data_IF_625208622290
#
_entry.id   IF_625208622290
#
_cell.length_a   1.000
_cell.length_b   1.000
_cell.length_c   1.000
_cell.angle_alpha   90.00
_cell.angle_beta   90.00
_cell.angle_gamma   90.00
#
_symmetry.space_group_name_H-M   'P 1'
#
loop_
_entity.id
_entity.type
_entity.pdbx_description
1 polymer ?
#
# COMPACT_ATOMS: atom_id res chain seq x y z
N UNK A 1 15.25 9.03 -7.86
CA UNK A 1 13.64 8.63 -7.64
C UNK A 1 13.65 7.13 -6.81
N UNK A 2 14.38 5.94 -7.52
CA UNK A 2 14.14 5.69 -7.00
C UNK A 2 14.79 4.71 -5.25
N UNK A 3 15.87 5.62 -4.52
CA UNK A 3 15.97 5.60 -3.57
C UNK A 3 14.77 5.79 -2.52
N UNK A 4 14.17 7.00 -2.70
CA UNK A 4 13.46 7.49 -1.72
C UNK A 4 12.10 6.53 -1.65
N UNK A 5 11.63 6.00 -3.47
CA UNK A 5 10.21 4.88 -3.33
C UNK A 5 11.42 3.33 -2.59
N UNK A 6 12.16 2.83 -3.02
CA UNK A 6 12.30 1.71 -2.21
C UNK A 6 12.40 2.28 -0.89
N UNK A 7 12.94 3.31 -0.26
CA UNK A 7 12.70 3.72 0.95
C UNK A 7 11.51 3.90 1.89
N UNK A 8 10.46 3.96 0.95
CA UNK A 8 9.29 4.52 1.66
C UNK A 8 7.97 2.95 1.75
N UNK A 9 8.73 2.17 0.58
CA UNK A 9 8.01 0.62 0.49
C UNK A 9 8.67 -0.08 1.88
N UNK A 10 9.95 0.00 1.81
CA UNK A 10 10.64 -0.96 3.04
C UNK A 10 9.87 -0.42 4.43
N UNK A 11 9.95 0.91 4.55
CA UNK A 11 9.15 1.55 5.86
C UNK A 11 7.86 1.12 5.81
N UNK A 12 6.99 1.12 4.90
CA UNK A 12 5.46 0.57 4.88
C UNK A 12 5.82 -0.67 5.31
N UNK A 13 6.83 -1.80 4.55
CA UNK A 13 6.47 -3.24 5.19
C UNK A 13 6.84 -3.48 6.69
N UNK A 14 7.70 -2.77 6.99
CA UNK A 14 8.15 -3.05 8.30
C UNK A 14 7.24 -2.62 9.68
N UNK A 15 6.70 -0.82 9.31
CA UNK A 15 5.04 -1.17 9.68
C UNK A 15 3.87 -1.60 9.73
N UNK A 16 3.99 -2.60 8.76
CA UNK A 16 2.72 -3.58 8.61
C UNK A 16 3.69 -4.60 9.18
N UNK A 17 4.72 -5.58 9.39
CA UNK A 17 4.70 -6.44 9.96
C UNK A 17 4.95 -5.86 11.38
N UNK A 18 4.86 -4.83 12.01
CA UNK A 18 5.12 -4.31 13.42
C UNK A 18 3.68 -4.61 13.86
N UNK A 19 2.89 -3.92 12.80
CA UNK A 19 1.60 -4.36 13.48
C UNK A 19 0.62 -5.42 13.26
N UNK A 20 1.35 -6.28 12.52
CA UNK A 20 0.98 -7.83 12.73
C UNK A 20 1.25 -8.98 13.96
N UNK A 21 2.66 -8.41 14.44
CA UNK A 21 3.11 -8.94 15.38
C UNK A 21 2.65 -8.68 16.58
N UNK A 22 2.20 -6.99 17.13
CA UNK A 22 1.94 -6.59 17.93
C UNK A 22 0.12 -6.88 18.27
N UNK A 23 -0.39 -7.67 17.25
CA UNK A 23 -1.56 -7.80 17.23
C UNK A 23 -2.17 -8.84 18.37
N UNK A 24 -3.10 -8.91 19.39
CA UNK A 24 -3.43 -9.78 20.24
C UNK A 24 -4.56 -10.39 20.00
N UNK A 25 -5.20 -10.28 18.39
CA UNK A 25 -6.33 -11.38 18.47
C UNK A 25 -5.68 -11.67 17.25
N UNK A 26 -4.93 -12.46 17.18
CA UNK A 26 -4.65 -13.10 15.76
C UNK A 26 -5.24 -14.44 16.07
N UNK A 27 -6.72 -14.32 15.70
CA UNK A 27 -7.79 -15.24 15.83
C UNK A 27 -7.28 -15.22 13.97
N UNK A 28 -6.51 -16.43 13.32
CA UNK A 28 -6.64 -17.32 12.73
C UNK A 28 -8.17 -17.85 12.17
N UNK A 29 -8.32 -17.02 11.76
CA UNK A 29 -9.89 -17.39 11.04
C UNK A 29 -9.97 -18.04 10.12
N UNK A 30 -10.09 -19.05 10.22
CA UNK A 30 -9.98 -20.30 9.04
C UNK A 30 -11.16 -20.57 8.40
N UNK A 31 -12.06 -19.34 8.75
CA UNK A 31 -12.79 -19.35 7.89
C UNK A 31 -12.70 -17.93 6.66
N UNK A 32 -12.17 -16.90 7.19
CA UNK A 32 -11.48 -16.18 5.78
C UNK A 32 -9.85 -16.39 5.65
N UNK A 33 -9.75 -17.55 5.34
CA UNK A 33 -8.79 -18.01 4.83
C UNK A 33 -8.89 -18.67 3.35
N UNK A 34 -10.55 -18.16 2.91
CA UNK A 34 -11.64 -18.40 1.85
C UNK A 34 -11.66 -17.28 0.76
N UNK A 35 -11.45 -16.92 -0.14
CA UNK A 35 -11.70 -15.96 -0.91
C UNK A 35 -11.33 -14.45 -1.17
N UNK A 36 -10.05 -13.95 -0.67
CA UNK A 36 -9.40 -12.78 -1.59
C UNK A 36 -8.37 -13.33 -2.49
N UNK A 37 -8.38 -13.17 -3.83
CA UNK A 37 -7.62 -13.56 -4.77
C UNK A 37 -6.67 -12.43 -4.98
N UNK A 38 -5.65 -12.36 -5.32
CA UNK A 38 -4.57 -11.79 -5.58
C UNK A 38 -4.74 -11.28 -7.02
N UNK A 39 -4.81 -10.16 -7.63
CA UNK A 39 -4.88 -9.96 -8.91
C UNK A 39 -3.41 -9.89 -9.93
N UNK A 40 -2.67 -11.43 -9.64
CA UNK A 40 -1.76 -11.67 -10.43
C UNK A 40 -1.42 -11.29 -11.91
N UNK A 41 -2.65 -11.30 -13.04
CA UNK A 41 -2.81 -11.08 -14.28
C UNK A 41 -2.48 -9.41 -14.44
N UNK A 42 -3.38 -9.31 -13.27
CA UNK A 42 -3.58 -7.38 -13.05
C UNK A 42 -1.49 -6.66 -13.28
N UNK A 43 -1.40 -7.50 -11.93
CA UNK A 43 0.16 -6.98 -12.27
C UNK A 43 1.33 -7.66 -13.33
N UNK A 44 0.72 -8.96 -13.66
CA UNK A 44 1.79 -9.52 -14.81
C UNK A 44 1.59 -8.39 -15.94
N UNK A 45 -0.14 -8.29 -16.02
CA UNK A 45 0.26 -6.95 -17.22
C UNK A 45 0.86 -5.51 -17.11
N UNK A 46 0.95 -4.87 -15.55
CA UNK A 46 1.53 -4.06 -15.84
C UNK A 46 3.35 -3.76 -15.64
N UNK A 47 3.48 -5.14 -15.28
CA UNK A 47 4.88 -5.37 -15.66
C UNK A 47 5.19 -5.01 -16.94
N UNK A 48 4.56 -5.01 -18.40
CA UNK A 48 4.86 -4.92 -19.37
C UNK A 48 4.33 -3.74 -20.35
N UNK A 49 3.59 -2.87 -18.95
CA UNK A 49 3.30 -1.87 -20.01
C UNK A 49 4.29 -0.17 -19.50
N UNK A 50 3.94 0.51 -19.94
CA UNK A 50 4.96 1.58 -20.84
C UNK A 50 5.21 2.44 -18.69
N UNK A 51 6.25 3.30 -18.66
CA UNK A 51 6.48 3.62 -17.22
C UNK A 51 5.16 4.42 -16.45
N UNK A 52 4.93 4.69 -16.91
CA UNK A 52 3.31 6.21 -16.84
C UNK A 52 2.38 5.11 -16.34
N UNK A 53 1.83 4.06 -17.12
CA UNK A 53 1.12 2.57 -17.23
C UNK A 53 1.40 1.75 -14.76
N UNK A 54 2.69 2.00 -15.08
CA UNK A 54 3.33 1.19 -13.82
C UNK A 54 2.85 2.45 -12.69
N UNK A 55 3.47 3.35 -12.79
CA UNK A 55 3.36 4.33 -11.78
C UNK A 55 1.76 4.61 -11.86
N UNK A 56 0.83 4.61 -12.28
CA UNK A 56 -0.62 4.88 -11.99
C UNK A 56 -0.90 4.01 -11.29
N UNK A 57 -1.19 2.75 -11.97
CA UNK A 57 -0.74 1.46 -11.37
C UNK A 57 -0.57 1.42 -9.65
N UNK A 58 0.41 1.88 -9.27
CA UNK A 58 1.68 2.11 -8.49
C UNK A 58 0.15 3.22 -7.17
N UNK A 59 0.18 4.40 -7.63
CA UNK A 59 -0.59 5.13 -7.11
C UNK A 59 -2.13 4.82 -6.33
N UNK A 60 -2.48 4.16 -7.68
CA UNK A 60 -3.78 3.25 -7.57
C UNK A 60 -3.96 2.50 -6.72
N UNK A 61 -3.16 1.13 -6.29
CA UNK A 61 -2.62 1.00 -5.01
C UNK A 61 -2.61 0.82 -3.77
N UNK A 62 -1.61 2.55 -3.94
CA UNK A 62 -1.32 3.19 -2.21
C UNK A 62 -2.76 3.22 -2.28
N UNK A 63 -3.40 3.93 -2.90
CA UNK A 63 -4.52 4.61 -2.58
C UNK A 63 -5.72 3.75 -2.22
N UNK A 64 -5.62 2.84 -2.66
CA UNK A 64 -6.99 1.90 -2.29
C UNK A 64 -6.39 0.66 -1.12
N UNK A 65 -4.99 1.06 -0.85
CA UNK A 65 -4.64 0.56 0.63
C UNK A 65 -4.87 1.71 1.99
N UNK A 66 -4.89 3.06 1.36
CA UNK A 66 -5.08 3.86 2.57
C UNK A 66 -6.58 3.73 2.39
N UNK A 67 -7.60 3.75 1.32
CA UNK A 67 -9.18 3.35 1.47
C UNK A 67 -9.13 2.60 2.53
N UNK A 68 -8.56 1.16 2.25
CA UNK A 68 -8.70 -0.06 3.39
C UNK A 68 -8.70 0.07 4.78
N UNK A 69 -7.75 1.11 4.94
CA UNK A 69 -7.34 0.97 6.24
C UNK A 69 -8.05 2.04 6.90
N UNK A 70 -8.41 3.12 6.48
CA UNK A 70 -9.64 4.15 6.65
C UNK A 70 -10.74 3.61 7.29
N UNK A 71 -11.40 3.15 6.31
CA UNK A 71 -12.73 2.23 6.52
C UNK A 71 -12.70 1.15 7.59
N UNK A 72 -11.92 0.51 8.36
CA UNK A 72 -11.82 -0.48 9.21
C UNK A 72 -10.75 -0.27 10.30
N UNK A 73 -10.66 0.71 10.80
CA UNK A 73 -9.25 0.94 11.57
C UNK A 73 -10.16 0.60 13.21
N UNK A 74 -11.30 0.40 13.20
CA UNK A 74 -11.88 0.45 14.56
C UNK A 74 -11.70 -1.18 14.96
N UNK A 75 -11.97 -1.83 13.58
CA UNK A 75 -12.20 -3.45 13.95
C UNK A 75 -10.89 -3.98 14.07
N UNK A 76 -9.99 -3.55 13.78
CA UNK A 76 -8.66 -4.18 13.87
C UNK A 76 -7.73 -3.56 15.27
N UNK A 77 -7.37 -5.06 15.90
CA UNK A 77 -6.98 -4.77 17.23
C UNK A 77 -5.05 -4.58 16.75
N UNK A 78 -4.86 -3.38 15.72
CA UNK A 78 -3.42 -2.75 15.91
C UNK A 78 -3.23 -1.47 16.55
N UNK A 79 -2.43 -1.05 16.63
CA UNK A 79 -1.96 -0.14 17.57
C UNK A 79 -1.81 1.01 17.03
N UNK A 80 -2.87 2.50 17.00
CA UNK A 80 -3.35 3.24 16.36
C UNK A 80 -2.28 4.09 15.74
N UNK A 81 -0.91 4.36 16.97
CA UNK A 81 -0.09 5.17 15.93
C UNK A 81 0.42 4.98 15.45
N UNK A 82 0.65 3.04 15.27
CA UNK A 82 1.40 2.71 14.18
C UNK A 82 0.79 2.85 12.81
N UNK A 83 -0.41 2.26 12.72
CA UNK A 83 -1.33 2.50 11.72
C UNK A 83 -1.28 3.72 11.31
N UNK A 84 -1.40 5.00 11.76
CA UNK A 84 -1.47 6.31 11.64
C UNK A 84 0.20 6.41 10.76
N UNK A 85 1.09 5.85 10.71
CA UNK A 85 2.46 6.20 10.77
C UNK A 85 2.65 5.00 9.63
N UNK A 86 1.88 4.23 9.50
CA UNK A 86 1.86 3.01 7.97
C UNK A 86 1.20 4.20 7.07
N UNK A 87 0.27 4.82 7.20
CA UNK A 87 -0.43 5.51 6.54
C UNK A 87 -0.04 7.11 5.84
N UNK A 88 0.58 7.24 7.05
CA UNK A 88 1.57 8.68 6.68
C UNK A 88 2.77 8.23 5.18
N UNK A 89 3.20 7.36 5.65
CA UNK A 89 4.23 6.82 4.51
C UNK A 89 3.84 6.14 3.51
N UNK A 90 2.44 5.81 3.28
CA UNK A 90 1.86 5.64 2.11
C UNK A 90 1.31 6.61 1.40
N UNK A 91 0.79 7.52 1.75
CA UNK A 91 0.68 9.11 1.54
C UNK A 91 1.71 9.62 1.02
N UNK A 92 2.70 9.91 1.31
CA UNK A 92 3.75 10.52 1.33
C UNK A 92 4.74 9.76 -0.28
N UNK A 93 4.53 7.98 -0.03
CA UNK A 93 4.75 7.61 -1.48
C UNK A 93 3.78 7.48 -2.53
N UNK A 94 2.91 8.47 -2.70
CA UNK A 94 1.59 8.07 -3.25
C UNK A 94 1.72 9.74 -3.93
N UNK A 95 1.97 10.17 -3.24
CA UNK A 95 2.32 12.11 -3.29
C UNK A 95 3.51 12.34 -4.35
N UNK A 96 4.52 11.65 -3.82
CA UNK A 96 5.86 11.73 -4.42
C UNK A 96 6.21 10.97 -6.27
N UNK A 97 4.88 9.73 -6.33
CA UNK A 97 4.86 9.30 -7.71
C UNK A 97 3.62 10.11 -8.52
N UNK A 98 2.63 10.90 -7.91
CA UNK A 98 1.68 11.08 -8.79
C UNK A 98 2.59 12.99 -9.12
N UNK A 99 3.29 13.48 -8.54
CA UNK A 99 4.02 15.09 -8.84
C UNK A 99 4.61 13.89 -10.13
N UNK A 100 5.14 12.76 -10.35
CA UNK A 100 5.91 12.35 -11.54
C UNK A 100 5.26 12.45 -12.68
N UNK A 101 4.06 11.62 -12.59
CA UNK A 101 2.91 12.05 -13.76
C UNK A 101 2.50 13.00 -14.00
N UNK A 102 2.22 14.48 -13.28
CA UNK A 102 1.78 15.51 -13.40
C UNK A 102 3.16 16.10 -14.16
N UNK A 103 4.12 16.08 -14.03
CA UNK A 103 5.41 16.67 -14.69
C UNK A 103 5.52 15.97 -16.56
N UNK A 104 4.98 14.97 -16.29
CA UNK A 104 5.06 14.20 -17.93
C UNK A 104 3.87 14.90 -18.59
N UNK A 105 2.72 15.39 -18.09
CA UNK A 105 1.94 15.75 -19.29
C UNK A 105 1.95 17.68 -19.49
N UNK A 106 2.95 17.98 -19.16
CA UNK A 106 3.51 19.23 -19.34
C UNK A 106 5.00 19.18 -20.57
N UNK A 107 5.31 18.18 -21.10
CA UNK A 107 6.36 18.17 -22.37
C UNK A 107 5.06 17.80 -23.51
#
# INVERSE_FOLDING_TARGET
>A
MDHKFREFSRSSLDLLETMASNSTNSTEDAALRHSVGFPHDLYTQASKAAAEDKVSLTVQVLDETMTLFSKNHSAASWEEKTADNFLGVVSRQADGLRSCVSQNKLT
#
